data_IF_027594194269
#
_entry.id   IF_027594194269
#
_cell.length_a   1.000
_cell.length_b   1.000
_cell.length_c   1.000
_cell.angle_alpha   90.00
_cell.angle_beta   90.00
_cell.angle_gamma   90.00
#
_symmetry.space_group_name_H-M   'P 1'
#
loop_
_entity.id
_entity.type
_entity.pdbx_description
1 polymer ?
#
# COMPACT_ATOMS: atom_id res chain seq x y z
N UNK A 1 -11.69 -20.83 -0.53
CA UNK A 1 -10.36 -19.98 0.56
C UNK A 1 -10.95 -18.60 0.15
N UNK A 2 -11.18 -17.85 1.01
CA UNK A 2 -11.23 -16.20 1.09
C UNK A 2 -10.07 -15.25 1.53
N UNK A 3 -9.69 -14.87 0.24
CA UNK A 3 -7.96 -14.27 0.49
C UNK A 3 -8.32 -12.65 0.46
N UNK A 4 -7.44 -12.28 1.86
CA UNK A 4 -7.03 -10.82 1.62
C UNK A 4 -5.83 -10.35 1.53
N UNK A 5 -5.42 -9.79 0.81
CA UNK A 5 -3.47 -9.88 0.49
C UNK A 5 -3.53 -8.75 0.31
N UNK A 6 -4.35 -7.17 1.19
CA UNK A 6 -3.76 -6.09 0.79
C UNK A 6 -4.60 -5.11 1.79
N UNK A 7 -4.32 -4.89 2.76
CA UNK A 7 -4.47 -4.38 4.23
C UNK A 7 -3.40 -3.76 5.13
N UNK A 8 -4.10 -2.60 5.73
CA UNK A 8 -3.31 -1.76 6.43
C UNK A 8 -4.13 -2.24 8.04
N UNK A 9 -2.63 -1.43 8.57
CA UNK A 9 -2.39 -1.23 10.09
C UNK A 9 -1.97 0.15 10.72
N UNK A 10 -2.28 0.10 12.14
CA UNK A 10 -1.71 1.74 13.12
C UNK A 10 -0.32 2.08 12.48
N UNK A 11 0.59 0.56 11.95
CA UNK A 11 2.08 0.94 11.90
C UNK A 11 2.26 1.51 10.41
N UNK A 12 1.37 1.84 9.75
CA UNK A 12 1.43 2.84 8.86
C UNK A 12 -0.38 4.07 8.98
N UNK A 13 -1.02 4.17 8.32
CA UNK A 13 -2.20 4.74 8.43
C UNK A 13 -3.95 3.57 8.30
N UNK A 14 -3.43 3.22 8.73
CA UNK A 14 -4.69 1.76 9.27
C UNK A 14 -5.33 2.66 10.41
N UNK A 15 -6.71 1.93 11.11
CA UNK A 15 -6.97 2.20 12.14
C UNK A 15 -6.87 1.42 13.26
N UNK A 16 -6.64 -0.32 12.80
CA UNK A 16 -6.00 -0.75 13.80
C UNK A 16 -5.27 -1.67 14.01
N UNK A 17 -4.64 -2.29 15.46
CA UNK A 17 -3.67 -2.61 15.14
C UNK A 17 -3.13 -3.87 14.52
N UNK A 18 -2.61 -4.65 14.12
CA UNK A 18 -1.98 -5.80 13.47
C UNK A 18 -2.88 -6.71 14.27
N UNK A 19 -2.52 -7.33 15.56
CA UNK A 19 -3.50 -8.66 16.00
C UNK A 19 -5.08 -8.06 15.67
N UNK A 20 -5.68 -6.83 15.95
CA UNK A 20 -6.90 -6.92 15.94
C UNK A 20 -7.34 -6.89 14.52
N UNK A 21 -6.76 -6.15 13.74
CA UNK A 21 -6.80 -6.40 12.49
C UNK A 21 -7.17 -7.70 11.88
N UNK A 22 -6.09 -8.67 12.16
CA UNK A 22 -6.39 -10.14 11.61
C UNK A 22 -7.28 -10.66 12.34
N UNK A 23 -7.76 -10.32 13.63
CA UNK A 23 -8.70 -11.14 14.40
C UNK A 23 -10.21 -10.70 13.49
N UNK A 24 -9.85 -8.91 13.22
CA UNK A 24 -11.30 -8.83 12.20
C UNK A 24 -11.82 -9.59 10.96
N UNK A 25 -10.32 -9.43 10.22
CA UNK A 25 -10.32 -9.93 9.25
C UNK A 25 -11.30 -11.71 8.96
N UNK A 26 -10.64 -12.22 10.24
CA UNK A 26 -11.34 -14.01 10.61
C UNK A 26 -12.78 -13.87 10.97
N UNK A 27 -13.25 -12.36 11.43
CA UNK A 27 -14.81 -12.62 11.68
C UNK A 27 -15.20 -12.31 10.93
N UNK A 28 -14.94 -12.04 9.67
CA UNK A 28 -15.18 -12.21 7.79
C UNK A 28 -14.96 -12.95 7.23
N UNK A 29 -14.56 -14.09 7.91
CA UNK A 29 -14.47 -15.61 7.20
C UNK A 29 -13.17 -15.22 6.18
N UNK A 30 -12.49 -14.12 6.36
CA UNK A 30 -10.89 -14.52 5.26
C UNK A 30 -10.03 -15.33 5.94
N UNK A 31 -9.85 -16.12 4.88
CA UNK A 31 -9.14 -17.98 5.62
C UNK A 31 -7.37 -17.81 5.55
N UNK A 32 -6.97 -16.57 4.57
CA UNK A 32 -5.50 -15.98 4.75
C UNK A 32 -5.83 -14.55 4.69
N UNK A 33 -4.47 -13.90 4.86
CA UNK A 33 -4.44 -12.34 5.11
C UNK A 33 -2.83 -12.37 4.69
N UNK A 34 -2.74 -10.84 4.26
CA UNK A 34 -1.46 -10.18 4.11
C UNK A 34 -1.48 -8.69 4.99
N UNK A 35 -0.62 -8.21 5.43
CA UNK A 35 -0.24 -7.19 6.36
C UNK A 35 0.69 -6.47 5.45
N UNK A 36 0.35 -5.30 5.27
CA UNK A 36 0.97 -4.84 3.52
C UNK A 36 1.38 -2.93 4.10
N UNK A 37 1.49 -3.13 5.00
CA UNK A 37 1.54 -1.05 5.65
C UNK A 37 3.03 -0.40 4.70
N UNK A 38 2.25 0.93 4.62
CA UNK A 38 3.06 1.69 3.76
C UNK A 38 4.38 1.70 4.32
N UNK A 39 5.31 1.29 3.20
CA UNK A 39 7.12 1.95 3.42
C UNK A 39 7.00 1.65 4.67
N UNK A 40 6.93 0.42 5.18
CA UNK A 40 6.84 -0.27 6.12
C UNK A 40 6.77 -1.80 6.73
N UNK A 41 7.77 -2.63 7.08
CA UNK A 41 7.45 -3.60 7.66
C UNK A 41 6.76 -3.93 9.36
N UNK A 42 6.67 -3.20 10.02
CA UNK A 42 7.02 -2.98 11.38
C UNK A 42 5.45 -3.71 11.66
N UNK A 43 4.38 -3.41 10.95
CA UNK A 43 2.76 -4.24 11.12
C UNK A 43 2.92 -5.52 11.14
N UNK A 44 3.63 -6.30 9.65
CA UNK A 44 3.77 -7.66 9.45
C UNK A 44 4.87 -8.68 10.56
N UNK A 45 5.63 -7.97 11.07
CA UNK A 45 6.73 -7.84 12.24
C UNK A 45 6.26 -8.43 13.33
N UNK A 46 5.21 -7.46 13.72
CA UNK A 46 4.76 -7.59 15.26
C UNK A 46 4.07 -8.96 15.33
N UNK A 47 3.72 -9.66 13.86
CA UNK A 47 2.89 -10.56 13.89
C UNK A 47 4.02 -12.05 13.75
N UNK A 48 4.94 -11.96 14.17
CA UNK A 48 5.89 -12.85 13.82
C UNK A 48 6.03 -13.53 15.28
N UNK A 49 5.49 -14.99 15.44
CA UNK A 49 5.44 -16.04 16.41
C UNK A 49 4.41 -15.23 17.38
N UNK A 50 3.45 -14.72 17.22
CA UNK A 50 2.11 -14.79 17.47
C UNK A 50 1.23 -15.37 16.96
N UNK A 51 0.30 -16.36 17.42
CA UNK A 51 -0.59 -17.02 17.90
C UNK A 51 -2.09 -16.07 16.89
N UNK A 52 -2.39 -16.56 15.82
CA UNK A 52 -3.21 -15.74 14.87
C UNK A 52 -4.20 -16.67 13.98
N UNK A 53 -5.72 -16.01 14.27
CA UNK A 53 -6.65 -16.98 13.81
C UNK A 53 -6.72 -17.36 12.27
N UNK A 54 -6.04 -17.11 11.44
CA UNK A 54 -5.81 -16.92 10.02
C UNK A 54 -4.11 -17.02 9.79
N UNK A 55 -3.46 -18.01 8.97
CA UNK A 55 -2.30 -17.80 8.52
C UNK A 55 -2.23 -16.39 8.19
N UNK A 56 -0.83 -15.63 8.26
CA UNK A 56 -0.81 -14.34 7.73
C UNK A 56 0.57 -14.11 7.19
N UNK A 57 0.67 -13.44 5.72
CA UNK A 57 1.62 -12.84 4.69
C UNK A 57 2.53 -12.03 5.22
N UNK A 58 3.60 -12.27 5.26
CA UNK A 58 4.78 -10.69 5.79
C UNK A 58 4.40 -9.85 4.05
N UNK A 59 4.06 -8.71 4.40
CA UNK A 59 4.37 -7.56 2.80
C UNK A 59 4.51 -6.81 3.32
N UNK A 60 4.47 -5.46 2.65
CA UNK A 60 4.96 -4.43 2.64
C UNK A 60 3.90 -3.59 1.21
N UNK A 61 3.70 -2.39 1.42
CA UNK A 61 3.35 -1.58 0.22
C UNK A 61 4.38 -0.35 -0.15
N UNK A 62 4.87 -0.40 -1.10
CA UNK A 62 5.54 0.81 -1.15
C UNK A 62 5.22 1.71 -2.11
N UNK A 63 5.32 2.65 -1.71
CA UNK A 63 5.07 3.76 -2.52
C UNK A 63 5.82 4.04 -3.71
N UNK A 64 5.72 4.24 -5.01
CA UNK A 64 6.63 5.12 -5.66
C UNK A 64 6.72 6.41 -6.04
N UNK A 65 7.85 6.73 -7.20
CA UNK A 65 7.70 8.16 -7.58
C UNK A 65 7.75 8.47 -8.97
N UNK A 66 7.56 7.81 -10.04
CA UNK A 66 7.26 7.20 -11.28
C UNK A 66 6.42 8.15 -11.58
N UNK A 67 5.21 7.85 -10.69
CA UNK A 67 3.67 8.52 -11.17
C UNK A 67 2.79 8.55 -9.74
N UNK A 68 1.89 9.31 -9.91
CA UNK A 68 0.69 9.40 -8.68
C UNK A 68 -0.11 7.94 -8.31
N UNK A 69 -0.10 7.66 -7.14
CA UNK A 69 -0.94 6.72 -6.94
C UNK A 69 -0.46 5.30 -7.45
N UNK A 70 1.15 5.38 -7.87
CA UNK A 70 1.79 3.89 -8.14
C UNK A 70 2.35 3.40 -6.89
N UNK A 71 1.66 2.19 -6.49
CA UNK A 71 2.50 1.53 -5.50
C UNK A 71 2.66 0.23 -5.90
N UNK A 72 3.75 -0.42 -5.26
CA UNK A 72 3.98 -1.52 -5.09
C UNK A 72 3.70 -2.70 -3.87
N UNK A 73 3.24 -3.63 -4.38
CA UNK A 73 3.43 -4.51 -3.07
C UNK A 73 4.65 -5.61 -3.32
N UNK A 74 5.22 -5.62 -1.90
CA UNK A 74 5.68 -6.77 -1.96
C UNK A 74 5.58 -8.05 -0.90
N UNK A 75 5.58 -8.99 -1.43
CA UNK A 75 5.01 -10.03 -0.11
C UNK A 75 6.46 -11.13 -0.04
N UNK A 76 6.62 -11.26 1.11
CA UNK A 76 8.15 -12.08 1.02
C UNK A 76 7.77 -12.72 3.20
N UNK A 77 8.42 -14.05 3.43
CA UNK A 77 9.11 -14.55 4.68
C UNK A 77 9.97 -14.05 5.58
N UNK A 78 11.05 -13.29 5.32
CA UNK A 78 12.04 -13.12 5.43
C UNK A 78 12.67 -12.02 6.32
N UNK A 79 13.64 -12.13 7.17
CA UNK A 79 14.74 -11.21 7.43
C UNK A 79 14.95 -10.06 6.20
N UNK A 80 14.67 -9.50 5.62
CA UNK A 80 14.92 -8.39 4.61
C UNK A 80 15.98 -7.08 5.30
N UNK A 81 17.44 -7.37 5.50
CA UNK A 81 18.00 -6.37 6.15
C UNK A 81 17.98 -4.92 5.03
N UNK A 82 18.77 -5.10 3.90
CA UNK A 82 18.44 -4.06 3.65
C UNK A 82 17.08 -3.35 2.98
N UNK A 83 15.84 -3.87 3.10
CA UNK A 83 14.83 -4.02 2.53
C UNK A 83 14.28 -3.12 3.55
N UNK A 84 14.87 -3.37 5.01
CA UNK A 84 14.47 -3.21 6.02
C UNK A 84 14.98 -1.69 6.39
N UNK A 85 16.48 -1.50 5.72
CA UNK A 85 16.81 0.06 6.28
C UNK A 85 16.62 0.98 5.37
N UNK A 86 16.45 0.03 3.70
CA UNK A 86 15.79 0.99 2.86
C UNK A 86 14.24 2.40 3.79
N UNK A 87 13.38 0.58 3.77
CA UNK A 87 12.21 1.53 4.43
C UNK A 87 12.33 2.62 5.33
N UNK A 88 13.17 2.67 6.21
CA UNK A 88 13.50 3.36 7.49
C UNK A 88 13.76 4.47 6.85
N UNK A 89 14.70 4.07 6.03
CA UNK A 89 15.54 5.61 5.40
C UNK A 89 13.95 6.39 4.86
N UNK A 90 13.53 5.81 4.25
CA UNK A 90 12.30 6.32 3.04
C UNK A 90 11.40 6.56 4.23
N UNK A 91 10.89 6.15 5.57
CA UNK A 91 9.64 7.17 6.63
C UNK A 91 10.96 8.31 6.90
N UNK A 92 12.09 8.17 7.16
CA UNK A 92 13.15 9.08 8.14
C UNK A 92 12.82 10.50 6.90
N UNK A 93 12.71 10.06 5.67
CA UNK A 93 12.32 11.23 4.53
C UNK A 93 11.20 11.88 4.68
N UNK A 94 10.27 11.00 4.76
CA UNK A 94 8.94 10.80 4.96
C UNK A 94 8.67 12.07 5.93
N UNK A 95 9.27 12.03 7.42
CA UNK A 95 8.95 12.67 8.36
C UNK A 95 9.71 14.10 7.64
N UNK A 96 10.64 13.93 7.70
CA UNK A 96 11.62 15.46 7.28
C UNK A 96 10.68 16.18 5.85
N UNK A 97 9.80 15.45 5.07
CA UNK A 97 8.96 15.88 4.47
C UNK A 97 7.89 16.73 4.93
N UNK A 98 7.32 16.02 5.68
CA UNK A 98 6.05 16.13 6.77
C UNK A 98 6.37 18.09 7.13
N UNK A 99 7.42 17.48 7.96
CA UNK A 99 7.95 18.65 8.83
C UNK A 99 7.63 20.36 8.08
N UNK A 100 8.97 19.76 6.84
CA UNK A 100 9.11 20.87 5.90
C UNK A 100 7.96 21.49 5.20
N UNK A 101 6.64 20.95 4.67
CA UNK A 101 5.26 21.23 4.67
C UNK A 101 4.68 21.61 5.72
N UNK A 102 4.81 21.26 7.09
CA UNK A 102 4.10 22.01 8.21
C UNK A 102 5.06 23.46 8.52
N UNK A 103 6.21 23.71 7.88
CA UNK A 103 6.93 24.11 7.63
C UNK A 103 6.28 25.88 7.08
N UNK A 104 6.13 25.22 5.79
CA UNK A 104 5.87 26.05 4.35
C UNK A 104 4.68 26.50 4.62
N UNK A 105 3.64 26.19 5.32
CA UNK A 105 2.34 26.09 5.82
C UNK A 105 2.75 27.56 7.00
N UNK A 106 3.56 27.11 8.40
CA UNK A 106 3.62 28.68 8.85
C UNK A 106 4.21 29.13 8.27
N UNK A 107 4.70 29.50 6.91
CA UNK A 107 5.08 30.92 6.95
C UNK A 107 4.19 31.34 5.78
N UNK A 108 3.21 30.18 5.36
CA UNK A 108 1.87 30.91 4.91
C UNK A 108 0.44 31.28 5.86
N UNK A 109 1.49 31.47 6.90
CA UNK A 109 0.67 32.59 8.35
C UNK A 109 -0.59 31.38 8.93
N UNK A 110 -0.37 30.14 8.85
CA UNK A 110 -1.42 28.90 9.07
C UNK A 110 -0.22 28.65 10.71
N UNK A 111 -0.89 28.58 11.32
CA UNK A 111 -0.24 28.24 13.00
C UNK A 111 -0.49 26.64 13.58
N UNK A 112 0.32 25.93 12.25
CA UNK A 112 0.58 24.63 12.36
C UNK A 112 1.68 23.92 13.38
N UNK A 113 1.82 23.04 14.00
CA UNK A 113 2.69 22.62 14.57
C UNK A 113 2.75 21.13 14.05
N UNK A 114 4.44 20.07 13.92
CA UNK A 114 4.58 18.76 13.51
C UNK A 114 4.02 17.87 14.01
N UNK A 115 4.85 18.13 15.35
CA UNK A 115 4.98 17.21 16.63
C UNK A 115 3.14 17.49 17.47
N UNK A 116 2.39 18.26 17.23
CA UNK A 116 1.11 18.47 17.73
C UNK A 116 0.18 16.93 16.66
N UNK A 117 0.42 17.24 15.53
CA UNK A 117 0.36 16.11 14.46
C UNK A 117 0.76 14.98 14.81
N UNK A 118 2.29 14.88 14.92
CA UNK A 118 2.58 13.37 15.10
C UNK A 118 2.68 12.76 16.24
N UNK A 119 2.10 13.48 17.35
CA UNK A 119 1.52 12.78 18.63
C UNK A 119 0.14 11.96 18.35
N UNK A 120 -0.85 12.46 17.45
CA UNK A 120 -1.91 11.78 17.00
C UNK A 120 -1.48 10.85 15.61
N UNK A 121 -0.51 10.79 15.31
CA UNK A 121 -0.68 9.63 14.59
C UNK A 121 0.33 8.67 14.77
N UNK A 122 0.03 6.96 15.37
CA UNK A 122 1.11 5.77 15.51
C UNK A 122 2.05 5.30 14.26
N UNK A 123 1.75 5.85 13.20
CA UNK A 123 2.51 5.33 12.04
C UNK A 123 3.46 6.79 11.33
N UNK A 124 3.67 6.80 10.24
CA UNK A 124 4.63 7.69 9.57
C UNK A 124 3.61 8.92 9.77
N UNK A 125 3.60 10.31 9.27
CA UNK A 125 3.03 11.66 9.25
C UNK A 125 2.82 11.60 7.61
N UNK A 126 2.26 11.67 7.34
CA UNK A 126 1.44 12.08 5.71
C UNK A 126 1.17 13.16 5.61
N UNK A 127 0.28 13.74 3.83
CA UNK A 127 -0.42 14.32 3.50
C UNK A 127 -1.50 14.81 4.42
N UNK A 128 -2.40 13.38 4.09
CA UNK A 128 -3.58 13.31 4.72
C UNK A 128 -3.59 13.96 6.11
N UNK A 129 -2.64 13.54 7.14
CA UNK A 129 -2.71 13.82 8.28
C UNK A 129 -2.55 15.50 8.34
N UNK A 130 -1.64 16.14 8.18
CA UNK A 130 -1.37 17.70 7.82
C UNK A 130 -2.73 17.95 7.03
N UNK A 131 -3.86 17.59 6.35
CA UNK A 131 -4.80 17.76 6.06
C UNK A 131 -6.10 17.98 7.14
N UNK A 132 -6.03 16.76 7.94
CA UNK A 132 -6.86 16.94 8.80
C UNK A 132 -6.55 17.88 9.69
N UNK A 133 -4.99 17.91 10.41
CA UNK A 133 -5.11 19.17 10.76
C UNK A 133 -5.38 20.04 10.67
N UNK A 134 -5.31 20.88 9.41
CA UNK A 134 -5.59 21.99 8.71
C UNK A 134 -7.63 22.24 8.70
N UNK A 135 -8.14 21.28 8.73
CA UNK A 135 -9.16 20.94 8.81
C UNK A 135 -9.66 21.41 10.75
N UNK A 136 -9.41 20.42 11.35
CA UNK A 136 -9.09 20.38 12.73
C UNK A 136 -9.22 22.03 13.62
N UNK A 137 -8.05 23.09 12.41
CA UNK A 137 -7.98 24.18 13.14
C UNK A 137 -8.92 25.20 12.58
N UNK A 138 -9.79 24.47 11.53
CA UNK A 138 -10.76 25.77 10.57
C UNK A 138 -9.97 26.42 9.47
N UNK A 139 -8.84 25.84 9.34
CA UNK A 139 -8.35 26.53 8.12
C UNK A 139 -8.61 26.18 6.76
N UNK A 140 -9.39 24.92 6.43
CA UNK A 140 -10.08 24.35 5.56
C UNK A 140 -11.38 24.06 5.75
N UNK A 141 -12.10 23.99 4.99
CA UNK A 141 -13.48 23.36 5.22
C UNK A 141 -13.51 21.83 5.58
N UNK A 142 -12.60 21.11 4.39
CA UNK A 142 -12.28 19.70 4.73
C UNK A 142 -10.96 19.36 4.06
N UNK A 143 -10.28 18.29 3.73
CA UNK A 143 -8.98 17.08 3.65
C UNK A 143 -8.70 17.80 1.89
N UNK A 144 -10.24 17.94 1.03
CA UNK A 144 -10.07 17.82 -0.30
C UNK A 144 -9.69 19.26 -0.51
N UNK A 145 -10.10 20.53 -0.38
CA UNK A 145 -9.77 21.57 0.12
C UNK A 145 -8.46 22.28 0.23
N UNK A 146 -7.38 21.37 1.52
CA UNK A 146 -5.82 21.20 2.04
C UNK A 146 -5.50 21.41 0.97
N UNK A 147 -5.54 19.86 -0.24
CA UNK A 147 -5.13 19.09 -1.28
C UNK A 147 -5.43 20.48 -2.39
N UNK A 148 -6.31 20.82 -2.62
CA UNK A 148 -6.13 21.46 -4.10
C UNK A 148 -5.91 23.25 -3.96
N UNK A 149 -5.78 23.61 -2.91
CA UNK A 149 -5.33 24.76 -2.37
C UNK A 149 -3.58 24.56 -1.89
N UNK A 150 -3.23 23.94 -0.99
CA UNK A 150 -2.13 24.18 -0.38
C UNK A 150 -1.01 22.80 0.13
N UNK A 151 -1.28 21.68 -0.01
CA UNK A 151 -0.41 20.78 -0.03
C UNK A 151 -0.63 19.77 -1.02
N UNK A 152 -1.05 19.68 -2.43
CA UNK A 152 -1.23 19.28 -3.26
C UNK A 152 -0.13 19.10 -4.38
N UNK A 153 0.30 18.41 -5.11
CA UNK A 153 1.32 18.63 -6.16
C UNK A 153 0.95 19.58 -6.67
N UNK A 154 2.48 20.57 -6.72
CA UNK A 154 2.36 21.73 -7.51
C UNK A 154 1.81 23.58 -6.87
N UNK A 155 1.60 22.89 -5.08
CA UNK A 155 0.62 24.02 -4.52
C UNK A 155 2.25 24.16 -3.57
N UNK A 156 1.91 25.93 -2.94
CA UNK A 156 2.85 26.18 -2.20
C UNK A 156 3.62 25.73 -1.36
N UNK A 157 2.68 24.83 -0.54
CA UNK A 157 3.51 24.26 0.60
C UNK A 157 3.78 22.63 0.44
N UNK A 158 3.68 22.32 -1.01
CA UNK A 158 3.96 20.94 -1.06
C UNK A 158 5.81 20.92 -1.06
N UNK A 159 6.20 19.87 -1.16
CA UNK A 159 7.23 19.21 -0.87
C UNK A 159 6.87 17.95 -1.55
N UNK A 160 8.12 17.69 -3.00
CA UNK A 160 8.27 16.48 -3.29
C UNK A 160 8.61 15.31 -2.63
N UNK A 161 7.91 13.84 -3.32
CA UNK A 161 8.08 12.74 -1.84
C UNK A 161 9.68 12.33 -2.39
N UNK A 162 10.04 12.19 -2.21
CA UNK A 162 12.12 10.89 -2.39
C UNK A 162 11.45 9.51 -2.27
N UNK A 163 10.85 9.06 -2.70
CA UNK A 163 10.14 7.39 -2.79
C UNK A 163 10.85 6.78 -3.88
N UNK A 164 11.29 5.54 -3.94
CA UNK A 164 11.81 5.14 -4.99
C UNK A 164 11.13 4.71 -6.13
N UNK A 165 12.14 4.69 -7.36
CA UNK A 165 11.68 4.27 -8.58
C UNK A 165 11.00 3.15 -8.37
N UNK A 166 10.17 2.29 -9.59
CA UNK A 166 9.90 0.82 -10.06
C UNK A 166 11.01 0.53 -10.35
N UNK A 167 12.09 1.25 -11.41
CA UNK A 167 13.19 0.41 -11.44
C UNK A 167 14.39 0.21 -10.16
N UNK A 168 14.12 1.18 -9.10
CA UNK A 168 14.78 0.70 -8.13
C UNK A 168 14.34 -0.43 -6.82
N UNK A 169 12.83 -0.19 -6.86
CA UNK A 169 12.25 -1.22 -6.16
C UNK A 169 11.79 -2.62 -6.44
N UNK A 170 12.04 -2.88 -7.69
CA UNK A 170 11.86 -3.92 -8.00
C UNK A 170 13.00 -5.25 -8.10
N UNK A 171 13.92 -4.75 -7.63
CA UNK A 171 15.37 -5.27 -7.88
C UNK A 171 15.45 -5.50 -6.16
N UNK A 172 15.31 -4.08 -5.54
CA UNK A 172 15.25 -4.17 -4.18
C UNK A 172 14.50 -5.26 -3.39
N UNK A 173 13.11 -5.42 -4.02
CA UNK A 173 12.27 -6.91 -3.36
C UNK A 173 13.00 -7.95 -3.61
N UNK A 174 13.13 -8.40 -5.14
CA UNK A 174 13.58 -9.23 -5.45
C UNK A 174 14.90 -10.20 -4.81
N UNK A 175 15.83 -9.15 -4.73
CA UNK A 175 17.07 -9.49 -4.13
C UNK A 175 16.87 -9.70 -2.14
N UNK A 176 15.91 -9.41 -1.72
CA UNK A 176 15.30 -9.26 -0.19
C UNK A 176 14.61 -10.36 -0.27
N UNK A 177 13.60 -11.58 -1.46
CA UNK A 177 13.31 -12.18 -1.05
C UNK A 177 11.61 -12.23 -1.20
N UNK A 178 11.47 -11.33 -1.70
CA UNK A 178 9.91 -10.47 -1.87
C UNK A 178 9.90 -10.35 -3.58
N UNK A 179 8.26 -11.44 -3.60
CA UNK A 179 7.37 -11.25 -4.63
C UNK A 179 6.88 -9.42 -5.31
N UNK A 180 7.39 -8.98 -5.74
CA UNK A 180 6.86 -7.99 -6.41
C UNK A 180 5.67 -7.90 -7.28
N UNK A 181 4.68 -7.44 -6.67
CA UNK A 181 2.96 -7.06 -7.48
C UNK A 181 2.63 -5.68 -7.19
N UNK A 182 2.16 -5.79 -8.30
CA UNK A 182 1.24 -4.27 -9.11
C UNK A 182 0.06 -3.96 -8.25
N UNK A 183 0.32 -2.83 -6.94
CA UNK A 183 -0.92 -2.90 -6.49
C UNK A 183 -1.85 -2.20 -7.26
N UNK A 184 -3.37 -2.51 -6.84
CA UNK A 184 -4.53 -0.94 -7.71
C UNK A 184 -4.14 -0.70 -8.77
N UNK A 185 -3.72 -1.46 -9.84
CA UNK A 185 -3.87 -0.24 -11.47
C UNK A 185 -4.71 0.25 -11.79
N UNK A 186 -5.69 -0.40 -11.44
CA UNK A 186 -7.20 0.41 -12.16
C UNK A 186 -6.81 2.07 -11.41
N UNK A 187 -6.21 2.45 -10.26
CA UNK A 187 -6.06 3.80 -9.53
C UNK A 187 -5.55 4.54 -10.43
N UNK A 188 -4.47 3.83 -11.02
CA UNK A 188 -3.45 4.75 -12.04
C UNK A 188 -4.08 5.48 -13.20
N UNK A 189 -5.44 5.55 -13.40
CA UNK A 189 -6.32 6.16 -14.48
C UNK A 189 -5.49 6.05 -15.93
N UNK A 190 -4.88 4.92 -16.29
CA UNK A 190 -4.37 5.16 -17.45
C UNK A 190 -5.30 4.26 -19.15
N UNK A 191 -4.79 4.69 -19.52
CA UNK A 191 -5.78 3.84 -20.65
C UNK A 191 -5.46 2.49 -20.30
N UNK A 192 -6.18 1.16 -20.93
CA UNK A 192 -5.90 0.23 -20.79
C UNK A 192 -4.12 -0.98 -21.53
N UNK A 193 -4.09 0.14 -22.66
CA UNK A 193 -3.01 0.03 -23.47
C UNK A 193 -1.97 0.10 -22.92
N UNK A 194 -1.76 1.72 -22.47
CA UNK A 194 -0.62 1.77 -21.80
C UNK A 194 -0.46 1.40 -20.70
N UNK A 195 -1.47 0.82 -19.85
CA UNK A 195 -1.27 -0.34 -18.29
C UNK A 195 -0.60 -1.24 -18.96
N UNK A 196 -0.88 -1.95 -20.09
CA UNK A 196 -0.40 -3.37 -20.55
C UNK A 196 1.03 -3.14 -21.10
N UNK A 197 1.27 -1.75 -21.10
CA UNK A 197 2.83 -1.69 -22.09
C UNK A 197 3.85 -1.76 -20.46
N UNK A 198 3.23 -0.42 -19.60
CA UNK A 198 4.16 -0.24 -18.49
C UNK A 198 4.26 -1.64 -17.51
N UNK A 199 3.20 -2.66 -17.53
CA UNK A 199 3.31 -3.77 -16.85
C UNK A 199 4.45 -5.01 -17.77
N UNK A 200 3.81 -5.17 -18.90
CA UNK A 200 5.15 -5.59 -19.56
C UNK A 200 6.55 -5.17 -19.74
N UNK A 201 6.40 -3.82 -19.15
CA UNK A 201 8.27 -3.05 -19.23
C UNK A 201 8.69 -3.18 -17.70
N UNK A 202 7.79 -3.20 -16.55
CA UNK A 202 8.22 -3.64 -15.51
C UNK A 202 8.34 -5.45 -15.00
N UNK A 203 7.63 -5.92 -15.79
CA UNK A 203 7.87 -7.55 -15.85
C UNK A 203 9.51 -7.90 -16.71
N UNK A 204 9.94 -7.05 -16.98
CA UNK A 204 11.42 -7.19 -17.43
C UNK A 204 12.30 -6.57 -16.44
N UNK A 205 11.76 -5.68 -15.84
CA UNK A 205 12.55 -5.12 -14.58
C UNK A 205 12.12 -5.90 -13.04
N UNK A 206 11.15 -7.08 -13.10
CA UNK A 206 11.38 -7.83 -12.28
C UNK A 206 10.03 -7.74 -11.75
N UNK A 207 9.21 -7.76 -11.93
CA UNK A 207 7.65 -7.11 -11.81
C UNK A 207 6.86 -8.81 -12.39
N UNK A 208 6.69 -9.36 -10.44
CA UNK A 208 5.88 -10.58 -11.08
C UNK A 208 5.05 -11.32 -10.84
N UNK A 209 3.79 -9.63 -10.32
CA UNK A 209 2.48 -10.45 -10.43
C UNK A 209 1.43 -8.91 -10.60
N UNK A 210 0.43 -8.95 -10.63
CA UNK A 210 -0.45 -7.44 -10.44
C UNK A 210 -2.09 -8.18 -10.11
N UNK A 211 -2.05 -6.98 -8.62
CA UNK A 211 -3.41 -7.11 -8.21
C UNK A 211 -4.16 -6.77 -8.92
N UNK A 212 -5.22 -7.76 -9.20
CA UNK A 212 -6.36 -7.81 -9.92
C UNK A 212 -7.35 -7.42 -9.45
N UNK A 213 -7.68 -8.34 -8.28
CA UNK A 213 -8.99 -8.29 -7.36
C UNK A 213 -9.42 -7.19 -6.33
N UNK A 214 -8.84 -5.54 -6.78
CA UNK A 214 -9.50 -4.93 -6.07
C UNK A 214 -10.62 -3.91 -6.33
N UNK A 215 -11.05 -3.24 -5.29
CA UNK A 215 -12.74 -2.71 -5.46
C UNK A 215 -12.26 -1.68 -6.76
N UNK A 216 -10.82 -0.35 -6.59
CA UNK A 216 -10.91 0.41 -7.64
C UNK A 216 -11.19 -0.10 -9.26
N UNK A 217 -11.16 -1.73 -9.63
CA UNK A 217 -11.18 -2.02 -10.99
C UNK A 217 -12.48 -3.28 -11.15
N UNK A 218 -13.55 -2.60 -10.19
CA UNK A 218 -14.64 -3.18 -10.23
C UNK A 218 -15.80 -2.78 -11.69
N UNK A 219 -15.01 -1.13 -11.48
CA UNK A 219 -16.09 -0.89 -12.56
C UNK A 219 -15.36 -1.05 -13.98
N UNK A 220 -14.46 -1.19 -13.93
CA UNK A 220 -13.82 -1.49 -15.85
C UNK A 220 -13.83 -3.14 -15.81
N UNK A 221 -14.51 -4.19 -14.92
CA UNK A 221 -14.70 -5.22 -14.90
C UNK A 221 -12.85 -6.07 -14.73
N UNK A 222 -13.20 -7.44 -13.74
CA UNK A 222 -12.23 -8.00 -13.53
C UNK A 222 -11.48 -8.70 -14.64
N UNK A 223 -12.58 -9.30 -15.07
CA UNK A 223 -11.99 -10.56 -16.48
C UNK A 223 -11.12 -9.91 -17.65
N UNK A 224 -11.48 -8.78 -17.85
CA UNK A 224 -10.35 -8.52 -19.06
C UNK A 224 -8.31 -8.51 -18.37
N UNK A 225 -8.62 -7.93 -17.29
CA UNK A 225 -7.24 -7.68 -16.81
C UNK A 225 -6.53 -9.06 -16.30
N UNK A 226 -8.10 -10.07 -15.53
CA UNK A 226 -7.20 -11.42 -15.29
C UNK A 226 -6.47 -11.78 -16.04
N UNK A 227 -7.46 -12.44 -17.38
CA UNK A 227 -7.01 -12.30 -18.66
C UNK A 227 -5.81 -12.36 -19.07
N UNK A 228 -5.35 -10.83 -19.20
CA UNK A 228 -4.33 -10.32 -20.01
C UNK A 228 -3.12 -10.66 -18.90
N UNK A 229 -3.35 -10.32 -17.65
CA UNK A 229 -2.24 -10.76 -16.48
C UNK A 229 -1.69 -12.46 -16.73
N UNK A 230 -3.13 -13.58 -16.69
CA UNK A 230 -2.52 -15.03 -16.66
C UNK A 230 -1.80 -14.65 -17.97
N UNK A 231 -1.95 -14.26 -19.19
CA UNK A 231 -1.62 -14.21 -20.69
C UNK A 231 0.04 -13.87 -20.51
N UNK A 232 0.53 -12.69 -19.97
CA UNK A 232 1.85 -12.59 -19.55
C UNK A 232 2.81 -13.55 -18.64
N UNK A 233 1.70 -14.54 -18.17
CA UNK A 233 2.68 -15.29 -17.36
C UNK A 233 2.99 -14.85 -15.60
N UNK A 234 2.35 -13.93 -15.26
CA UNK A 234 2.32 -12.94 -14.19
C UNK A 234 1.49 -13.52 -13.21
N UNK A 235 2.08 -13.80 -11.78
CA UNK A 235 1.05 -14.06 -10.67
C UNK A 235 -0.46 -12.74 -10.50
N UNK A 236 -1.53 -13.36 -10.19
CA UNK A 236 -2.74 -12.16 -9.59
C UNK A 236 -3.10 -12.62 -8.38
N UNK A 237 -3.12 -11.39 -7.40
CA UNK A 237 -3.67 -11.36 -6.39
C UNK A 237 -4.80 -10.02 -6.27
N UNK A 238 -5.17 -9.88 -5.08
CA UNK A 238 -6.43 -9.21 -4.54
C UNK A 238 -6.22 -9.37 -3.33
N UNK A 239 -6.91 -7.87 -2.86
CA UNK A 239 -7.26 -7.68 -1.53
C UNK A 239 -8.14 -6.85 -1.40
N UNK A 240 -8.60 -5.90 0.25
CA UNK A 240 -9.46 -4.77 0.06
C UNK A 240 -9.45 -3.20 0.19
N UNK A 241 -7.54 -3.57 0.43
CA UNK A 241 -6.93 -2.43 0.60
C UNK A 241 -7.58 -1.62 2.25
N UNK A 242 -7.77 -2.56 2.93
CA UNK A 242 -8.86 -1.88 4.17
C UNK A 242 -7.77 -0.73 4.72
N UNK A 243 -8.27 0.18 5.20
CA UNK A 243 -7.93 0.94 6.18
C UNK A 243 -8.62 0.95 7.46
N UNK A 244 -9.82 1.44 7.12
CA UNK A 244 -10.65 1.57 8.16
C UNK A 244 -12.32 1.15 8.10
N UNK A 245 -13.05 0.91 9.15
CA UNK A 245 -14.21 0.42 9.30
C UNK A 245 -15.54 1.41 8.57
N UNK A 246 -15.00 2.50 8.19
CA UNK A 246 -15.57 3.78 8.11
C UNK A 246 -14.95 4.57 6.59
N UNK A 247 -14.17 4.10 6.21
CA UNK A 247 -13.05 4.15 4.71
C UNK A 247 -14.30 3.85 3.44
N UNK A 248 -15.26 4.37 2.70
CA UNK A 248 -15.88 4.21 2.26
C UNK A 248 -14.98 3.68 0.28
N UNK A 249 -13.94 4.47 -0.04
CA UNK A 249 -13.09 4.08 -1.24
C UNK A 249 -12.06 2.28 -1.19
N UNK A 250 -11.88 2.42 0.01
CA UNK A 250 -11.22 1.13 0.34
C UNK A 250 -12.28 0.05 0.75
N UNK A 251 -12.23 -1.76 0.99
CA UNK A 251 -13.15 -2.50 1.38
C UNK A 251 -13.14 -2.86 2.25
N UNK A 252 -13.84 -3.71 2.79
CA UNK A 252 -14.19 -4.37 4.10
C UNK A 252 -13.12 -5.99 3.57
N UNK A 253 -12.62 -6.00 4.52
CA UNK A 253 -11.57 -7.21 4.44
C UNK A 253 -12.03 -8.63 3.74
N UNK A 254 -11.78 -9.35 3.27
CA UNK A 254 -12.51 -10.37 2.05
C UNK A 254 -13.14 -9.48 0.75
N UNK A 255 -13.86 -8.71 0.86
CA UNK A 255 -15.10 -7.98 -0.31
C UNK A 255 -14.71 -8.47 -1.73
N UNK A 256 -13.07 -8.77 -1.62
CA UNK A 256 -13.00 -9.03 -3.53
C UNK A 256 -13.60 -10.04 -3.81
N UNK A 257 -13.11 -11.43 -2.74
CA UNK A 257 -12.75 -13.08 -2.53
C UNK A 257 -14.55 -13.70 -3.55
N UNK A 258 -15.56 -12.76 -3.73
CA UNK A 258 -16.63 -13.36 -4.04
C UNK A 258 -16.08 -13.44 -5.52
N UNK A 259 -15.00 -12.70 -6.01
CA UNK A 259 -15.03 -12.05 -7.86
C UNK A 259 -14.09 -13.09 -8.29
N UNK A 260 -13.15 -13.68 -7.25
CA UNK A 260 -11.67 -14.21 -7.09
C UNK A 260 -11.64 -15.73 -7.25
N UNK A 261 -12.72 -16.28 -8.34
CA UNK A 261 -12.81 -17.83 -8.63
C UNK A 261 -11.54 -18.63 -8.52
N UNK A 262 -10.46 -18.42 -8.89
CA UNK A 262 -9.25 -18.87 -8.66
C UNK A 262 -8.53 -18.92 -7.40
N UNK A 263 -8.76 -18.26 -6.59
CA UNK A 263 -8.48 -17.52 -5.02
C UNK A 263 -7.14 -18.58 -4.71
N UNK A 264 -7.94 -19.90 -4.31
CA UNK A 264 -7.16 -20.77 -3.78
C UNK A 264 -5.77 -21.14 -4.67
N UNK A 265 -5.67 -21.49 -6.19
CA UNK A 265 -5.16 -21.61 -6.57
C UNK A 265 -3.96 -20.33 -7.13
N UNK A 266 -4.47 -19.13 -6.85
CA UNK A 266 -3.34 -17.99 -7.33
C UNK A 266 -2.92 -17.35 -5.63
N UNK A 267 -3.02 -18.21 -4.63
CA UNK A 267 -3.01 -17.96 -3.47
C UNK A 267 -1.81 -19.36 -3.40
N UNK A 268 -2.19 -20.47 -3.79
CA UNK A 268 -0.80 -21.11 -3.72
C UNK A 268 -0.18 -20.53 -4.63
N UNK A 269 0.04 -20.33 -5.35
CA UNK A 269 0.85 -20.16 -6.40
C UNK A 269 1.83 -19.01 -5.96
N UNK A 270 1.23 -17.92 -5.05
CA UNK A 270 2.61 -16.73 -4.60
C UNK A 270 3.14 -17.40 -3.36
N UNK A 271 2.54 -18.75 -2.60
CA UNK A 271 3.20 -18.48 -1.68
C UNK A 271 4.35 -20.06 -2.50
N UNK A 272 4.50 -20.28 -3.47
CA UNK A 272 5.74 -21.30 -3.86
C UNK A 272 6.53 -19.90 -4.51
N UNK A 273 6.04 -18.96 -5.34
CA UNK A 273 6.78 -18.45 -5.38
C UNK A 273 7.94 -17.36 -4.94
N UNK A 274 7.14 -17.52 -3.39
CA UNK A 274 7.82 -16.92 -1.88
C UNK A 274 8.51 -18.07 -1.39
N UNK A 275 8.29 -19.02 -1.83
CA UNK A 275 9.19 -19.80 -1.12
C UNK A 275 11.03 -20.38 -2.18
N UNK A 276 10.43 -19.95 -2.87
CA UNK A 276 11.55 -19.67 -4.27
C UNK A 276 12.42 -18.91 -4.67
N UNK A 277 11.98 -17.41 -4.08
CA UNK A 277 12.58 -16.74 -3.74
C UNK A 277 14.21 -17.12 -2.72
N UNK A 278 13.58 -17.99 -2.05
CA UNK A 278 14.78 -18.26 -0.77
C UNK A 278 15.76 -19.33 -1.08
N UNK A 279 15.52 -20.25 -2.33
CA UNK A 279 16.53 -21.31 -2.89
C UNK A 279 17.77 -20.26 -3.77
#
# INVERSE_FOLDING_TARGET
>A
MIPDLHMHTTASDGTMSPRALVEYAASRGVTIAAITDHDTLDGADSLRGVDTPIPVITGVELSMSDMKGLHLLGYGMTEAPELRKTVRELAERRFTRAARMVDKLCQMGFAMDYEEIRMKCEGSVGRPHIARAMVEKGYVRNTEAAFDKYIGEGREAYVPNANLTMAEALPLLRRNGFVPVLAHPAELEQKEVVLRMLIESWQKCGLMGVEVYHLSQQKRGFAPLDAAVRRMGLLVTGGSDFHSGTDRRHGQPGCTAQHWHKAQEDVEALLAAIKNQHQ
#
